data_IF_948703950947
#
_entry.id   IF_948703950947
#
_cell.length_a   1.000
_cell.length_b   1.000
_cell.length_c   1.000
_cell.angle_alpha   90.00
_cell.angle_beta   90.00
_cell.angle_gamma   90.00
#
_symmetry.space_group_name_H-M   'P 1'
#
loop_
_entity.id
_entity.type
_entity.pdbx_description
1 polymer ?
#
# COMPACT_ATOMS: atom_id res chain seq x y z
N UNK A 1 -17.38 54.26 -5.45
CA UNK A 1 -18.52 53.16 -5.60
C UNK A 1 -17.46 52.07 -6.36
N UNK A 2 -16.87 52.70 -7.38
CA UNK A 2 -16.10 51.94 -8.28
C UNK A 2 -14.59 51.13 -7.75
N UNK A 3 -14.00 51.35 -6.96
CA UNK A 3 -12.98 50.37 -6.18
C UNK A 3 -13.21 49.38 -5.13
N UNK A 4 -14.73 49.46 -4.69
CA UNK A 4 -15.59 48.34 -3.99
C UNK A 4 -15.89 47.21 -4.90
N UNK A 5 -16.16 47.74 -6.40
CA UNK A 5 -16.76 46.36 -7.15
C UNK A 5 -15.39 45.64 -8.27
N UNK A 6 -13.94 46.16 -8.09
CA UNK A 6 -12.90 45.70 -8.48
C UNK A 6 -12.33 44.90 -7.20
N UNK A 7 -12.21 44.91 -5.85
CA UNK A 7 -11.61 44.08 -4.43
C UNK A 7 -12.57 43.09 -4.82
N UNK A 8 -13.78 43.52 -4.93
CA UNK A 8 -15.07 42.47 -5.19
C UNK A 8 -14.59 41.20 -6.33
N UNK A 9 -14.50 41.76 -7.58
CA UNK A 9 -14.24 41.07 -8.79
C UNK A 9 -13.30 40.11 -8.50
N UNK A 10 -11.68 40.79 -7.42
CA UNK A 10 -10.54 39.96 -7.72
C UNK A 10 -10.60 39.32 -6.45
N UNK A 11 -11.61 39.10 -5.61
CA UNK A 11 -12.14 38.44 -4.46
C UNK A 11 -12.59 36.63 -4.93
N UNK A 12 -13.48 37.14 -5.81
CA UNK A 12 -14.37 36.12 -6.88
C UNK A 12 -13.05 35.20 -7.71
N UNK A 13 -12.29 35.68 -7.88
CA UNK A 13 -10.88 35.36 -9.20
C UNK A 13 -10.31 34.71 -8.23
N UNK A 14 -9.91 35.24 -7.22
CA UNK A 14 -9.26 34.27 -6.10
C UNK A 14 -9.65 33.24 -5.69
N UNK A 15 -10.71 32.98 -5.14
CA UNK A 15 -11.63 32.53 -4.69
C UNK A 15 -11.71 31.51 -5.75
N UNK A 16 -12.29 31.40 -7.01
CA UNK A 16 -12.16 30.43 -8.45
C UNK A 16 -10.89 29.90 -8.36
N UNK A 17 -9.83 30.77 -8.25
CA UNK A 17 -8.63 29.69 -8.32
C UNK A 17 -8.30 29.57 -7.58
N UNK A 18 -8.19 29.07 -6.49
CA UNK A 18 -8.06 28.08 -5.18
C UNK A 18 -8.79 27.02 -5.38
N UNK A 19 -10.29 27.32 -5.40
CA UNK A 19 -11.07 25.87 -5.77
C UNK A 19 -10.79 25.21 -6.87
N UNK A 20 -9.91 25.68 -8.03
CA UNK A 20 -9.88 25.00 -9.18
C UNK A 20 -8.26 24.32 -8.44
N UNK A 21 -7.52 24.93 -7.94
CA UNK A 21 -5.97 24.15 -7.08
C UNK A 21 -6.39 23.12 -6.54
N UNK A 22 -7.53 23.27 -5.83
CA UNK A 22 -8.07 22.36 -4.93
C UNK A 22 -8.64 20.74 -5.67
N UNK A 23 -9.29 21.13 -7.02
CA UNK A 23 -9.63 20.26 -7.24
C UNK A 23 -8.39 19.23 -7.90
N UNK A 24 -7.62 19.86 -8.93
CA UNK A 24 -6.46 19.15 -9.14
C UNK A 24 -5.63 18.85 -8.19
N UNK A 25 -5.65 19.31 -7.01
CA UNK A 25 -4.89 18.22 -6.02
C UNK A 25 -5.39 17.36 -5.73
N UNK A 26 -6.60 16.84 -5.85
CA UNK A 26 -7.28 15.73 -4.57
C UNK A 26 -7.20 14.63 -6.06
N UNK A 27 -7.06 14.93 -7.30
CA UNK A 27 -6.87 13.89 -8.12
C UNK A 27 -6.03 12.65 -7.96
N UNK A 28 -4.64 12.76 -7.29
CA UNK A 28 -3.65 12.03 -6.95
C UNK A 28 -3.31 10.86 -6.00
N UNK A 29 -4.66 10.72 -5.37
CA UNK A 29 -5.15 9.59 -4.04
C UNK A 29 -5.29 8.50 -4.91
N UNK A 30 -4.83 7.75 -6.04
CA UNK A 30 -5.00 6.10 -6.30
C UNK A 30 -4.77 5.22 -5.50
N UNK A 31 -5.33 4.98 -4.51
CA UNK A 31 -5.32 3.86 -3.73
C UNK A 31 -4.29 2.89 -4.20
N UNK A 32 -3.54 2.30 -3.87
CA UNK A 32 -2.26 0.84 -3.99
C UNK A 32 -3.01 0.31 -4.68
N UNK A 33 -2.00 -0.61 -6.08
CA UNK A 33 -2.06 -1.37 -6.92
C UNK A 33 -3.60 -2.23 -6.59
N UNK A 34 -4.39 -2.59 -7.33
CA UNK A 34 -5.09 -3.67 -7.25
C UNK A 34 -4.06 -5.27 -7.87
N UNK A 35 -3.73 -5.89 -6.47
CA UNK A 35 -3.03 -7.61 -6.65
C UNK A 35 -3.90 -8.33 -7.95
N UNK A 36 -2.92 -8.43 -8.86
CA UNK A 36 -3.65 -9.35 -9.77
C UNK A 36 -4.74 -11.01 -9.11
N UNK A 37 -5.69 -11.30 -9.43
CA UNK A 37 -5.78 -12.40 -9.01
C UNK A 37 -4.40 -13.54 -9.13
N UNK A 38 -3.76 -13.55 -10.38
CA UNK A 38 -2.72 -14.62 -10.04
C UNK A 38 -1.54 -14.42 -9.38
N UNK A 39 -1.22 -12.85 -8.80
CA UNK A 39 -0.41 -13.07 -7.78
C UNK A 39 -0.73 -13.43 -6.19
N UNK A 40 -2.22 -13.57 -6.16
CA UNK A 40 -3.31 -13.40 -4.69
C UNK A 40 -3.59 -15.17 -5.49
N UNK A 41 -3.57 -15.61 -6.08
CA UNK A 41 -3.28 -17.10 -5.99
C UNK A 41 -1.77 -17.81 -5.26
N UNK A 42 -0.71 -17.19 -6.24
CA UNK A 42 0.52 -17.71 -6.16
C UNK A 42 0.72 -17.71 -4.51
N UNK A 43 0.24 -16.56 -4.09
CA UNK A 43 0.42 -16.23 -2.96
C UNK A 43 -0.08 -17.13 -1.53
N UNK A 44 -1.29 -17.06 -1.90
CA UNK A 44 -2.36 -18.24 -1.06
C UNK A 44 -1.41 -20.11 -0.83
N UNK A 45 -1.28 -20.04 -2.50
CA UNK A 45 -0.07 -21.53 -2.80
C UNK A 45 1.21 -21.48 -1.39
N UNK A 46 1.99 -20.06 -1.64
CA UNK A 46 3.05 -20.70 -0.70
C UNK A 46 2.64 -20.13 1.05
N UNK A 47 1.16 -19.89 1.49
CA UNK A 47 0.88 -19.90 2.46
C UNK A 47 0.61 -21.33 3.03
N UNK A 48 -0.14 -22.12 2.10
CA UNK A 48 -0.43 -23.09 1.85
C UNK A 48 0.52 -24.01 2.37
N UNK A 49 1.05 -24.62 1.40
CA UNK A 49 2.37 -24.94 1.67
C UNK A 49 3.34 -24.73 2.89
N UNK A 50 3.44 -23.46 3.45
CA UNK A 50 4.32 -23.49 4.54
C UNK A 50 3.74 -23.60 6.02
N UNK A 51 2.32 -23.29 5.83
CA UNK A 51 1.01 -23.88 6.96
C UNK A 51 1.28 -25.65 6.87
N UNK A 52 1.43 -26.39 5.64
CA UNK A 52 1.16 -27.56 5.88
C UNK A 52 2.82 -28.37 6.54
N UNK A 53 3.86 -27.59 5.95
CA UNK A 53 4.90 -27.75 6.59
C UNK A 53 4.79 -27.63 7.86
N UNK A 54 4.20 -26.43 8.80
CA UNK A 54 3.66 -26.50 10.05
C UNK A 54 3.25 -27.20 10.50
N UNK A 55 2.28 -28.25 10.23
CA UNK A 55 1.55 -29.07 10.27
C UNK A 55 2.21 -30.59 10.45
N UNK A 56 3.15 -30.52 9.58
CA UNK A 56 3.68 -31.64 9.54
C UNK A 56 5.21 -32.11 10.66
N UNK A 57 5.07 -30.58 11.15
CA UNK A 57 6.84 -30.43 12.26
C UNK A 57 7.35 -30.33 11.27
N UNK A 58 7.59 -29.89 9.95
CA UNK A 58 8.93 -29.87 8.90
C UNK A 58 9.04 -28.24 8.84
N UNK A 59 10.13 -27.67 10.09
CA UNK A 59 10.49 -26.19 10.28
C UNK A 59 11.21 -25.95 9.36
N UNK A 60 12.30 -26.34 8.84
CA UNK A 60 13.07 -26.90 7.45
C UNK A 60 12.08 -26.16 6.25
N UNK A 61 11.10 -26.73 5.92
CA UNK A 61 9.93 -26.95 4.80
C UNK A 61 9.42 -25.43 5.36
N UNK A 62 8.80 -25.33 6.71
CA UNK A 62 8.46 -24.18 6.45
C UNK A 62 8.89 -22.85 6.21
N UNK A 63 10.37 -23.22 7.39
CA UNK A 63 11.15 -21.48 6.72
C UNK A 63 11.67 -21.51 5.26
N UNK A 64 11.78 -22.72 4.50
CA UNK A 64 11.96 -22.37 3.18
C UNK A 64 11.22 -21.20 2.20
N UNK A 65 9.52 -21.80 2.74
CA UNK A 65 8.95 -20.54 2.16
C UNK A 65 9.07 -18.73 2.71
N UNK A 66 9.75 -18.98 3.37
CA UNK A 66 9.49 -17.52 4.40
C UNK A 66 10.40 -16.50 3.40
N UNK A 67 9.63 -15.55 3.02
CA UNK A 67 10.33 -14.19 2.18
C UNK A 67 11.64 -13.61 2.81
N UNK A 68 12.23 -13.26 1.99
CA UNK A 68 13.29 -12.56 1.84
C UNK A 68 13.90 -11.48 3.47
N UNK A 69 12.41 -10.49 3.19
CA UNK A 69 12.54 -10.12 4.80
C UNK A 69 12.58 -10.55 5.90
N UNK A 70 11.95 -11.91 5.79
CA UNK A 70 11.51 -12.54 7.08
C UNK A 70 13.10 -12.85 7.33
N UNK A 71 13.65 -13.86 6.37
CA UNK A 71 15.04 -14.43 6.83
C UNK A 71 15.86 -13.25 6.98
N UNK A 72 16.07 -11.99 6.39
CA UNK A 72 16.95 -11.01 7.47
C UNK A 72 16.44 -10.69 8.89
N UNK A 73 15.32 -11.15 9.07
CA UNK A 73 15.13 -10.78 10.41
C UNK A 73 15.11 -11.69 11.60
N UNK A 74 14.76 -13.51 10.69
CA UNK A 74 14.66 -14.36 11.54
C UNK A 74 15.96 -15.14 10.41
N UNK A 75 17.38 -15.01 10.60
CA UNK A 75 18.47 -15.82 9.65
C UNK A 75 18.46 -17.53 9.86
N UNK A 76 18.00 -17.73 10.83
CA UNK A 76 17.92 -19.56 10.94
C UNK A 76 16.71 -20.24 11.58
N UNK A 77 16.47 -21.40 11.23
CA UNK A 77 15.30 -22.04 11.49
C UNK A 77 14.82 -21.96 12.26
N UNK A 78 16.09 -21.82 13.75
CA UNK A 78 15.77 -21.87 15.46
C UNK A 78 15.26 -20.54 15.83
N UNK A 79 16.00 -19.29 15.59
CA UNK A 79 14.93 -18.14 15.18
C UNK A 79 13.68 -17.94 15.05
N UNK A 80 13.00 -18.22 13.72
CA UNK A 80 12.06 -18.15 13.19
C UNK A 80 10.79 -18.96 13.64
N UNK A 81 11.19 -20.28 15.09
CA UNK A 81 10.31 -20.72 14.91
C UNK A 81 10.19 -20.56 16.45
N UNK A 82 11.46 -20.04 17.50
CA UNK A 82 11.84 -19.75 18.80
C UNK A 82 11.04 -18.26 19.41
#
# INVERSE_FOLDING_TARGET
MIRRRHTLQNALLAFALTLALAVVSAGKSRAQDAVNKADSLATQTVIEAQINAFRAGDDNAAYSHAAPNIKQIFPTVDQFIS
#
